data_IF_923175885240
#
_entry.id   IF_923175885240
#
_cell.length_a   1.000
_cell.length_b   1.000
_cell.length_c   1.000
_cell.angle_alpha   90.00
_cell.angle_beta   90.00
_cell.angle_gamma   90.00
#
_symmetry.space_group_name_H-M   'P 1'
#
loop_
_entity.id
_entity.type
_entity.pdbx_description
1 polymer ?
#
# COMPACT_ATOMS: atom_id res chain seq x y z
N UNK A 1 -4.76 -21.60 23.12
CA UNK A 1 -5.42 -21.08 21.70
C UNK A 1 -4.48 -19.65 21.64
N UNK A 2 -5.29 -18.67 22.49
CA UNK A 2 -4.92 -16.94 22.46
C UNK A 2 -3.54 -16.72 22.71
N UNK A 3 -2.93 -17.82 23.86
CA UNK A 3 -1.78 -17.46 24.53
C UNK A 3 -0.50 -17.75 23.27
N UNK A 4 -1.01 -18.72 22.22
CA UNK A 4 0.07 -18.78 21.34
C UNK A 4 0.11 -18.26 20.11
N UNK A 5 -1.05 -16.74 19.74
CA UNK A 5 -0.87 -15.50 19.12
C UNK A 5 0.42 -14.87 19.04
N UNK A 6 0.72 -14.41 20.17
CA UNK A 6 2.32 -13.75 20.59
C UNK A 6 3.04 -14.68 20.38
N UNK A 7 3.71 -15.81 20.92
CA UNK A 7 4.46 -16.34 20.15
C UNK A 7 4.44 -16.57 18.16
N UNK A 8 3.53 -16.84 17.77
CA UNK A 8 3.48 -17.10 16.28
C UNK A 8 3.71 -16.03 15.50
N UNK A 9 3.55 -14.43 16.44
CA UNK A 9 3.70 -13.44 15.77
C UNK A 9 5.04 -12.74 15.95
N UNK A 10 5.79 -13.17 16.94
CA UNK A 10 7.32 -13.28 17.39
C UNK A 10 7.89 -13.91 15.82
N UNK A 11 7.57 -14.88 15.94
CA UNK A 11 8.37 -15.69 14.81
C UNK A 11 8.46 -15.49 13.21
N UNK A 12 7.54 -14.62 12.74
CA UNK A 12 7.33 -13.47 12.09
C UNK A 12 8.44 -12.51 11.58
N UNK A 13 8.90 -12.12 10.37
CA UNK A 13 9.28 -11.06 10.04
C UNK A 13 8.52 -10.32 9.39
N UNK A 14 7.65 -9.53 9.88
CA UNK A 14 6.34 -8.74 9.26
C UNK A 14 6.36 -7.43 10.12
N UNK A 15 5.76 -6.18 9.97
CA UNK A 15 6.28 -5.04 10.20
C UNK A 15 5.23 -5.08 11.58
N UNK A 16 5.80 -4.07 12.13
CA UNK A 16 4.48 -4.04 13.46
C UNK A 16 3.14 -3.39 13.08
N UNK A 17 3.03 -2.69 12.01
CA UNK A 17 1.59 -2.65 11.47
C UNK A 17 0.28 -3.93 11.23
N UNK A 18 1.84 -4.96 10.89
CA UNK A 18 1.46 -6.19 10.27
C UNK A 18 0.91 -7.08 11.22
N UNK A 19 1.89 -7.19 12.04
CA UNK A 19 1.53 -7.98 13.64
C UNK A 19 0.38 -7.66 14.42
N UNK A 20 0.60 -5.72 14.62
CA UNK A 20 -0.96 -5.59 15.21
C UNK A 20 -2.68 -5.94 14.41
N UNK A 21 -2.32 -5.81 13.34
CA UNK A 21 -3.57 -6.52 12.06
C UNK A 21 -3.82 -7.81 12.38
N UNK A 22 -2.79 -8.34 12.15
CA UNK A 22 -2.92 -9.82 12.14
C UNK A 22 -3.51 -10.42 13.98
N UNK A 23 -2.90 -9.79 15.03
CA UNK A 23 -3.23 -10.35 16.39
C UNK A 23 -4.82 -10.01 16.30
N UNK A 24 -5.36 -9.15 15.87
CA UNK A 24 -6.87 -8.49 16.20
C UNK A 24 -7.57 -9.58 15.54
N UNK A 25 -7.35 -9.96 13.78
CA UNK A 25 -7.68 -10.77 13.39
C UNK A 25 -7.67 -12.33 14.53
N UNK A 26 -6.54 -12.79 14.53
CA UNK A 26 -6.37 -14.26 15.54
C UNK A 26 -7.63 -13.77 16.16
N UNK A 27 -7.15 -12.98 17.39
CA UNK A 27 -7.86 -12.70 18.65
C UNK A 27 -9.82 -13.06 17.94
N UNK A 28 -10.28 -12.21 17.36
CA UNK A 28 -11.73 -12.61 16.63
C UNK A 28 -11.80 -14.26 16.25
N UNK A 29 -10.44 -14.86 15.41
CA UNK A 29 -10.86 -15.93 15.26
C UNK A 29 -11.12 -17.00 16.28
N UNK A 30 -10.39 -16.91 17.39
CA UNK A 30 -9.96 -17.86 18.49
C UNK A 30 -11.40 -17.43 18.93
N UNK A 31 -12.10 -16.43 19.36
CA UNK A 31 -12.88 -15.92 20.02
C UNK A 31 -14.26 -16.76 19.11
N UNK A 32 -14.58 -17.00 17.95
CA UNK A 32 -15.48 -17.11 17.16
C UNK A 32 -15.25 -18.57 16.91
N UNK A 33 -14.62 -19.15 17.51
CA UNK A 33 -14.25 -20.58 17.62
C UNK A 33 -14.50 -21.41 18.85
N UNK A 34 -14.70 -20.39 19.48
CA UNK A 34 -14.18 -20.75 21.28
C UNK A 34 -13.01 -21.25 21.43
N UNK A 35 -12.05 -20.80 21.01
CA UNK A 35 -10.39 -22.27 20.93
C UNK A 35 -10.89 -23.74 20.81
N UNK A 36 -11.79 -24.14 19.99
CA UNK A 36 -12.18 -25.33 19.72
C UNK A 36 -11.31 -25.36 17.66
N UNK A 37 -10.58 -25.87 17.61
CA UNK A 37 -10.61 -26.10 15.91
C UNK A 37 -11.91 -27.04 15.33
N UNK A 38 -12.73 -27.64 15.24
CA UNK A 38 -13.16 -28.27 14.34
C UNK A 38 -14.30 -28.07 13.25
N UNK A 39 -14.63 -28.88 12.26
CA UNK A 39 -15.16 -28.45 11.11
C UNK A 39 -16.42 -27.38 11.07
N UNK A 40 -17.33 -27.55 11.97
CA UNK A 40 -18.27 -26.84 12.52
C UNK A 40 -17.90 -25.65 12.77
N UNK A 41 -17.25 -25.37 13.87
CA UNK A 41 -16.49 -23.87 13.95
C UNK A 41 -15.74 -23.28 13.54
N UNK A 42 -14.97 -24.08 11.80
CA UNK A 42 -14.43 -23.44 11.14
C UNK A 42 -15.23 -22.69 9.75
N UNK A 43 -16.62 -23.13 9.68
CA UNK A 43 -17.61 -22.60 9.11
C UNK A 43 -18.04 -21.75 9.46
N UNK A 44 -18.32 -22.00 10.31
CA UNK A 44 -18.93 -20.46 11.66
C UNK A 44 -18.42 -19.22 11.19
N UNK A 45 -16.73 -19.46 11.67
CA UNK A 45 -15.48 -18.57 11.37
C UNK A 45 -15.34 -18.18 10.15
N UNK A 46 -15.74 -18.68 8.82
CA UNK A 46 -15.71 -18.61 7.34
C UNK A 46 -16.84 -17.81 6.99
N UNK A 47 -18.44 -18.10 7.80
CA UNK A 47 -19.42 -17.62 7.62
C UNK A 47 -19.56 -15.92 7.86
N UNK A 48 -18.51 -15.76 9.33
CA UNK A 48 -18.99 -14.25 9.71
C UNK A 48 -18.29 -13.44 8.79
N UNK A 49 -17.26 -14.46 8.22
CA UNK A 49 -16.12 -12.89 6.71
C UNK A 49 -17.00 -13.06 5.93
N UNK A 50 -18.13 -13.42 5.34
CA UNK A 50 -18.68 -13.69 4.25
C UNK A 50 -18.90 -11.97 3.33
N UNK A 51 -19.29 -11.41 4.54
CA UNK A 51 -19.78 -10.10 4.25
C UNK A 51 -18.97 -8.83 4.30
N UNK A 52 -17.71 -9.13 4.84
CA UNK A 52 -16.05 -8.27 4.31
C UNK A 52 -15.94 -8.18 2.82
N UNK A 53 -15.24 -6.95 2.56
CA UNK A 53 -14.42 -6.73 1.02
C UNK A 53 -13.56 -7.95 1.07
N UNK A 54 -13.37 -8.05 -0.18
CA UNK A 54 -12.83 -9.38 -0.15
C UNK A 54 -11.20 -9.18 -0.16
N UNK A 55 -10.72 -7.78 -0.05
CA UNK A 55 -9.93 -7.75 0.34
C UNK A 55 -9.35 -8.09 2.02
N UNK A 56 -10.34 -8.03 2.51
CA UNK A 56 -10.25 -8.17 4.42
C UNK A 56 -10.55 -9.16 4.34
N UNK A 57 -11.50 -10.05 3.96
CA UNK A 57 -11.52 -11.87 3.87
C UNK A 57 -10.09 -12.72 3.56
N UNK A 58 -9.32 -11.74 2.62
CA UNK A 58 -8.23 -12.77 1.92
C UNK A 58 -7.22 -12.36 3.11
N UNK A 59 -7.33 -11.47 3.58
CA UNK A 59 -6.28 -11.05 4.93
C UNK A 59 -6.64 -11.99 5.94
N UNK A 60 -7.76 -11.66 6.58
CA UNK A 60 -8.28 -12.59 8.09
C UNK A 60 -7.88 -13.80 7.42
N UNK A 61 -7.99 -14.54 6.19
CA UNK A 61 -7.70 -15.70 6.05
C UNK A 61 -6.29 -16.37 5.87
N UNK A 62 -5.61 -15.65 5.41
CA UNK A 62 -4.40 -15.80 5.55
C UNK A 62 -3.48 -15.82 6.46
N UNK A 63 -3.87 -14.88 7.82
CA UNK A 63 -3.84 -14.80 9.36
C UNK A 63 -4.00 -15.81 10.01
N UNK A 64 -5.65 -16.62 9.53
CA UNK A 64 -5.84 -17.92 10.22
C UNK A 64 -5.79 -18.77 9.37
N UNK A 65 -5.16 -19.36 8.57
CA UNK A 65 -4.50 -20.40 7.60
C UNK A 65 -2.97 -20.61 8.11
N UNK A 66 -2.42 -19.50 8.27
CA UNK A 66 -0.77 -19.75 8.50
C UNK A 66 -0.95 -20.21 10.37
N UNK A 67 -1.92 -19.53 11.11
CA UNK A 67 -1.82 -19.66 12.57
C UNK A 67 -2.38 -21.32 12.80
N UNK A 68 -3.23 -21.51 12.10
CA UNK A 68 -3.75 -23.01 11.94
C UNK A 68 -2.30 -23.64 11.71
N UNK A 69 -1.85 -23.79 10.48
CA UNK A 69 -0.70 -24.46 10.09
C UNK A 69 0.74 -24.12 11.44
N UNK A 70 0.69 -22.97 11.74
CA UNK A 70 1.74 -23.22 13.09
C UNK A 70 1.27 -23.82 14.15
N UNK A 71 -0.47 -23.87 14.62
CA UNK A 71 -0.73 -25.00 15.85
C UNK A 71 -0.82 -26.36 15.73
N UNK A 72 -0.92 -26.75 14.21
CA UNK A 72 -0.08 -28.32 14.04
C UNK A 72 0.93 -28.61 13.77
N UNK A 73 1.87 -27.78 13.24
CA UNK A 73 3.33 -28.13 13.32
C UNK A 73 3.80 -28.43 14.76
N UNK A 74 3.21 -27.22 16.01
CA UNK A 74 3.46 -27.57 17.36
C UNK A 74 2.53 -28.49 17.81
N UNK A 75 1.59 -29.56 17.30
CA UNK A 75 0.90 -30.85 18.01
C UNK A 75 -0.12 -30.09 18.85
N UNK A 76 -0.66 -29.02 18.78
CA UNK A 76 -1.86 -27.91 19.47
C UNK A 76 -3.39 -28.51 18.89
N UNK A 77 -3.00 -29.41 17.45
CA UNK A 77 -4.72 -29.37 16.78
C UNK A 77 -3.92 -30.93 15.85
N UNK A 78 -4.50 -31.45 16.07
CA UNK A 78 -4.70 -33.85 15.69
C UNK A 78 -4.25 -33.40 13.86
N UNK A 79 -5.15 -32.19 13.32
CA UNK A 79 -4.80 -32.74 11.89
C UNK A 79 -4.66 -30.98 11.03
N UNK A 80 -4.46 -30.70 10.34
CA UNK A 80 -4.15 -29.39 9.95
C UNK A 80 -5.37 -29.24 8.78
N UNK A 81 -6.13 -27.88 8.94
CA UNK A 81 -6.69 -27.47 8.57
C UNK A 81 -6.81 -25.86 7.57
N UNK A 82 -7.44 -26.13 6.31
CA UNK A 82 -7.19 -24.75 5.66
C UNK A 82 -8.28 -24.49 5.18
N UNK A 83 -8.96 -23.01 5.33
CA UNK A 83 -9.83 -22.14 4.94
C UNK A 83 -9.92 -21.71 3.23
N UNK A 84 -10.59 -21.47 2.47
CA UNK A 84 -10.46 -20.97 1.32
C UNK A 84 -11.78 -20.04 1.13
N UNK A 85 -11.44 -19.07 0.55
CA UNK A 85 -12.69 -18.23 0.03
C UNK A 85 -13.03 -19.03 -1.28
N UNK A 86 -14.27 -19.10 -1.64
CA UNK A 86 -15.37 -19.21 -2.95
C UNK A 86 -14.16 -18.47 -3.82
N UNK A 87 -13.88 -18.89 -5.01
CA UNK A 87 -13.47 -18.18 -6.22
C UNK A 87 -14.80 -16.72 -6.38
N UNK A 88 -14.50 -15.92 -5.66
CA UNK A 88 -14.91 -14.58 -6.84
C UNK A 88 -13.93 -14.35 -7.81
N UNK A 89 -14.70 -14.57 -8.98
CA UNK A 89 -14.28 -14.40 -9.99
C UNK A 89 -13.64 -12.47 -10.17
N UNK A 90 -12.63 -12.67 -10.11
CA UNK A 90 -11.74 -11.16 -10.71
C UNK A 90 -12.97 -10.58 -11.44
N UNK A 91 -13.20 -9.66 -10.94
CA UNK A 91 -14.21 -8.75 -11.80
C UNK A 91 -13.04 -8.13 -12.39
N UNK A 92 -12.76 -8.47 -14.10
CA UNK A 92 -12.42 -7.08 -14.71
C UNK A 92 -12.80 -5.75 -14.62
N UNK A 93 -12.08 -5.05 -13.31
CA UNK A 93 -12.19 -4.11 -13.40
C UNK A 93 -12.18 -3.25 -14.81
N UNK A 94 -13.53 -2.80 -15.31
CA UNK A 94 -13.06 -1.86 -16.75
C UNK A 94 -12.39 -0.87 -16.42
N UNK A 95 -11.06 -1.45 -17.46
CA UNK A 95 -9.54 -0.45 -17.62
C UNK A 95 -9.86 0.97 -17.20
N UNK A 96 -9.44 1.15 -16.09
CA UNK A 96 -9.60 2.80 -15.94
C UNK A 96 -9.16 3.80 -17.04
N UNK A 97 -10.09 4.84 -17.25
CA UNK A 97 -9.48 5.88 -18.25
C UNK A 97 -8.55 6.30 -17.70
N UNK A 98 -8.00 7.10 -18.57
CA UNK A 98 -7.46 8.32 -18.56
C UNK A 98 -8.03 9.63 -18.18
N UNK A 99 -7.77 10.05 -17.26
CA UNK A 99 -8.40 11.26 -16.28
C UNK A 99 -7.37 12.76 -16.41
N UNK A 100 -7.86 13.98 -17.06
CA UNK A 100 -7.11 14.69 -17.46
C UNK A 100 -7.38 15.65 -16.08
N UNK A 101 -6.11 15.56 -15.64
CA UNK A 101 -5.25 16.23 -14.35
C UNK A 101 -4.70 17.32 -14.27
N UNK A 102 -4.82 18.12 -15.10
CA UNK A 102 -3.89 19.51 -15.13
C UNK A 102 -4.27 20.46 -14.37
N UNK A 103 -5.20 20.64 -13.92
CA UNK A 103 -5.86 21.61 -13.07
C UNK A 103 -4.43 21.06 -11.52
N UNK A 104 -4.69 20.01 -11.23
CA UNK A 104 -3.45 19.88 -10.40
C UNK A 104 -1.94 20.47 -10.35
N UNK A 105 -1.47 21.29 -11.29
CA UNK A 105 -0.47 22.54 -11.61
C UNK A 105 -0.77 23.62 -10.98
N UNK A 106 -2.22 23.83 -10.53
CA UNK A 106 -2.27 25.44 -10.34
C UNK A 106 -1.94 25.46 -9.25
N UNK A 107 -2.14 26.92 -8.76
CA UNK A 107 -1.90 26.93 -7.42
C UNK A 107 -2.78 26.33 -6.49
N UNK A 108 -2.32 26.04 -5.02
CA UNK A 108 -3.40 25.33 -3.90
C UNK A 108 -3.64 25.98 -2.74
N UNK A 109 -4.10 26.03 -1.99
CA UNK A 109 -4.24 26.55 -0.58
C UNK A 109 -3.68 24.93 0.41
N UNK A 110 -3.91 24.25 0.11
CA UNK A 110 -3.60 22.86 0.14
C UNK A 110 -1.83 22.37 -0.55
N UNK A 111 -0.65 23.25 -0.47
CA UNK A 111 0.59 23.16 -1.23
C UNK A 111 1.22 21.85 -0.87
N UNK A 112 1.16 21.44 0.50
CA UNK A 112 1.83 20.05 0.23
C UNK A 112 1.19 18.64 0.44
N UNK A 113 -0.44 19.05 -0.08
CA UNK A 113 -1.21 18.11 -0.58
C UNK A 113 -1.30 17.84 -1.99
N UNK A 114 -0.83 19.04 -2.90
CA UNK A 114 -0.55 19.36 -4.18
C UNK A 114 0.59 18.57 -4.94
N UNK A 115 1.80 18.99 -3.87
CA UNK A 115 3.09 18.42 -4.29
C UNK A 115 2.96 16.97 -3.75
N UNK A 116 2.35 16.34 -3.21
CA UNK A 116 2.26 14.97 -2.94
C UNK A 116 1.15 14.03 -4.08
N UNK A 117 -0.04 14.53 -4.00
CA UNK A 117 -0.49 14.11 -5.71
C UNK A 117 0.65 14.21 -6.90
N UNK A 118 1.14 15.59 -7.07
CA UNK A 118 1.59 15.65 -8.10
C UNK A 118 3.25 13.89 -8.32
N UNK A 119 3.87 14.33 -7.22
CA UNK A 119 4.59 12.98 -7.10
C UNK A 119 4.25 11.69 -7.10
N UNK A 120 3.16 11.57 -6.91
CA UNK A 120 2.59 10.09 -6.93
C UNK A 120 2.36 10.16 -8.45
N UNK A 121 1.30 11.15 -9.47
CA UNK A 121 0.96 11.19 -10.27
C UNK A 121 1.73 11.33 -11.75
N UNK A 122 3.07 11.30 -11.32
CA UNK A 122 4.53 11.83 -12.13
C UNK A 122 5.41 10.97 -12.25
N UNK A 123 5.28 10.57 -11.18
CA UNK A 123 6.58 9.75 -10.44
C UNK A 123 6.17 8.16 -10.02
N UNK A 124 4.92 8.15 -9.94
CA UNK A 124 4.32 6.88 -9.72
C UNK A 124 4.53 6.52 -8.10
N UNK A 125 5.04 7.76 -6.93
CA UNK A 125 5.35 7.35 -5.90
C UNK A 125 4.24 7.21 -4.24
N UNK A 126 5.31 6.08 -3.66
CA UNK A 126 3.90 5.81 -2.38
C UNK A 126 3.50 7.02 -1.78
N UNK A 127 2.60 7.36 -1.12
CA UNK A 127 2.85 8.39 0.22
C UNK A 127 3.57 7.52 1.38
N UNK A 128 3.51 6.39 1.37
CA UNK A 128 4.43 5.96 2.25
C UNK A 128 6.28 6.74 1.96
N UNK A 129 6.85 6.60 1.07
CA UNK A 129 7.85 6.69 0.54
C UNK A 129 7.76 8.08 0.38
N UNK A 130 7.29 9.22 -0.70
CA UNK A 130 7.27 10.54 0.12
C UNK A 130 7.30 11.44 1.06
N UNK A 131 6.98 10.26 2.06
CA UNK A 131 6.79 10.90 3.48
C UNK A 131 8.71 10.49 3.95
N UNK A 132 9.27 9.49 3.11
CA UNK A 132 10.46 8.99 3.97
C UNK A 132 12.01 9.94 2.85
N UNK A 133 11.18 10.50 1.74
CA UNK A 133 12.35 11.24 0.79
C UNK A 133 13.05 12.50 1.74
N UNK A 134 14.29 11.80 1.61
CA UNK A 134 15.39 12.82 2.34
C UNK A 134 15.53 13.76 1.80
N UNK A 135 15.86 14.84 2.10
CA UNK A 135 16.58 16.23 0.98
C UNK A 135 17.81 15.61 0.12
N UNK A 136 18.56 15.02 1.05
CA UNK A 136 20.30 14.06 0.77
C UNK A 136 19.58 13.34 -0.47
N UNK A 137 18.69 12.47 -0.78
CA UNK A 137 18.17 11.81 -1.45
C UNK A 137 18.01 12.12 -2.87
N UNK A 138 17.44 13.79 -2.87
CA UNK A 138 17.23 14.83 -4.15
C UNK A 138 18.61 15.30 -4.99
N UNK A 139 18.40 15.11 -6.03
CA UNK A 139 19.69 15.81 -6.86
C UNK A 139 18.81 16.41 -7.91
N UNK A 140 18.59 17.42 -7.85
CA UNK A 140 17.96 18.48 -8.89
C UNK A 140 18.77 19.26 -10.21
N UNK A 141 20.36 18.98 -10.40
CA UNK A 141 21.22 18.79 -10.93
C UNK A 141 21.01 17.90 -12.09
N UNK A 142 21.07 16.73 -11.50
CA UNK A 142 21.16 15.39 -12.41
C UNK A 142 19.60 15.02 -12.73
N UNK A 143 18.57 15.53 -12.10
CA UNK A 143 17.19 15.46 -11.51
C UNK A 143 16.79 13.75 -11.57
N UNK A 144 17.17 13.67 -10.19
CA UNK A 144 17.47 12.10 -9.50
C UNK A 144 16.73 12.04 -8.10
N UNK A 145 15.69 11.27 -8.36
CA UNK A 145 15.23 10.78 -6.71
C UNK A 145 15.60 9.69 -6.69
N UNK A 146 16.88 9.28 -5.14
CA UNK A 146 16.79 7.95 -4.41
C UNK A 146 16.10 7.48 -3.63
N UNK A 147 15.12 6.18 -4.11
CA UNK A 147 14.35 5.75 -2.70
C UNK A 147 14.92 4.39 -2.11
N UNK A 148 14.76 4.50 -1.08
CA UNK A 148 15.10 3.14 -0.27
C UNK A 148 13.98 2.27 0.66
N UNK A 149 13.56 1.56 0.27
CA UNK A 149 12.42 0.76 0.97
C UNK A 149 12.49 -0.38 1.44
N UNK A 150 12.61 -0.82 2.47
CA UNK A 150 12.47 -2.32 3.08
C UNK A 150 13.82 -3.08 2.07
N UNK A 151 14.86 -2.31 2.07
CA UNK A 151 16.20 -3.12 1.68
C UNK A 151 16.45 -2.74 -0.04
N UNK A 152 15.16 -2.54 -0.70
CA UNK A 152 15.13 -2.35 -2.15
C UNK A 152 15.13 -0.41 -2.51
N UNK A 153 16.81 -0.79 -2.97
CA UNK A 153 17.14 0.74 -3.78
C UNK A 153 16.33 1.07 -4.93
N UNK A 154 16.20 2.47 -5.30
CA UNK A 154 15.67 2.84 -6.95
C UNK A 154 16.48 3.62 -7.22
N UNK A 155 16.59 4.17 -8.26
CA UNK A 155 16.75 5.66 -8.83
C UNK A 155 15.48 5.80 -10.00
N UNK A 156 15.15 7.10 -9.55
CA UNK A 156 13.95 7.64 -10.68
C UNK A 156 14.25 8.60 -10.95
N UNK A 157 13.96 8.70 -12.34
CA UNK A 157 14.11 10.11 -12.68
C UNK A 157 13.17 11.37 -12.53
N UNK A 158 13.60 12.59 -12.23
CA UNK A 158 12.40 13.77 -11.61
C UNK A 158 12.25 14.33 -12.81
N UNK A 159 10.61 14.08 -13.51
CA UNK A 159 10.54 14.81 -14.66
C UNK A 159 11.09 16.76 -14.21
N UNK A 160 11.49 17.40 -15.38
CA UNK A 160 11.69 18.64 -15.17
C UNK A 160 10.66 19.87 -14.66
N UNK A 161 9.34 19.58 -15.04
CA UNK A 161 8.15 19.93 -14.33
C UNK A 161 8.23 20.06 -13.60
N UNK A 162 8.79 19.56 -12.31
CA UNK A 162 8.58 19.07 -11.15
C UNK A 162 9.84 19.87 -10.24
N UNK A 163 11.10 19.99 -11.36
CA UNK A 163 11.88 20.58 -10.25
C UNK A 163 12.01 21.61 -10.03
N UNK A 164 10.98 22.51 -10.17
CA UNK A 164 10.69 24.11 -9.92
C UNK A 164 9.71 23.57 -8.50
N UNK A 165 8.76 22.49 -8.88
CA UNK A 165 8.03 22.51 -7.68
C UNK A 165 8.80 22.30 -6.16
N UNK A 166 9.61 21.24 -6.68
CA UNK A 166 10.62 20.63 -5.31
C UNK A 166 11.62 21.51 -4.50
N UNK A 167 11.67 22.70 -5.27
CA UNK A 167 12.87 23.48 -4.73
C UNK A 167 12.64 24.35 -3.38
N UNK A 168 11.33 24.87 -3.16
CA UNK A 168 10.95 25.36 -1.70
C UNK A 168 10.81 24.19 -0.71
N UNK A 169 10.73 22.68 -1.16
CA UNK A 169 10.82 21.85 -0.04
C UNK A 169 11.87 21.51 0.42
N UNK A 170 13.30 21.68 -0.25
CA UNK A 170 14.34 20.86 0.05
C UNK A 170 15.54 21.70 0.66
N UNK A 171 14.49 22.44 2.46
CA UNK A 171 15.37 22.82 3.13
C UNK A 171 15.63 22.69 4.51
N UNK A 172 14.91 21.18 4.41
CA UNK A 172 15.22 20.21 6.03
C UNK A 172 16.16 19.11 5.88
N UNK A 173 15.30 18.29 6.81
CA UNK A 173 16.18 16.99 7.00
C UNK A 173 15.21 15.90 5.57
N UNK A 174 13.81 16.25 5.95
CA UNK A 174 12.54 15.04 4.98
C UNK A 174 12.33 16.41 3.91
N UNK A 175 11.43 15.95 2.55
CA UNK A 175 10.74 16.75 1.82
C UNK A 175 9.78 17.35 3.10
N UNK A 176 8.76 16.47 3.91
CA UNK A 176 7.67 16.99 4.70
C UNK A 176 7.92 16.64 5.68
N UNK A 177 8.89 17.30 6.95
CA UNK A 177 9.05 17.61 8.27
C UNK A 177 8.37 18.35 9.00
N UNK A 178 8.92 17.98 10.45
CA UNK A 178 8.47 19.07 11.95
C UNK A 178 9.70 18.48 12.76
N UNK A 179 10.90 19.62 12.69
CA UNK A 179 12.32 19.06 13.88
C UNK A 179 12.79 18.33 13.11
N UNK A 180 13.01 17.78 11.99
CA UNK A 180 13.82 17.01 11.39
C UNK A 180 13.16 15.79 11.47
N UNK A 181 12.17 15.30 11.45
CA UNK A 181 11.71 13.90 11.74
C UNK A 181 10.50 14.25 10.91
N UNK A 182 10.02 13.34 10.27
CA UNK A 182 9.41 13.16 9.05
C UNK A 182 7.81 12.88 8.98
N UNK A 183 6.93 13.73 8.42
CA UNK A 183 5.55 13.25 9.10
C UNK A 183 4.88 12.04 8.96
N UNK A 184 3.87 12.18 9.81
CA UNK A 184 3.35 10.46 9.76
C UNK A 184 2.35 10.74 8.54
N UNK A 185 2.28 8.72 8.23
CA UNK A 185 0.99 8.96 7.21
C UNK A 185 0.06 9.00 7.38
N UNK A 186 -0.46 9.44 8.78
CA UNK A 186 -2.42 9.84 8.63
C UNK A 186 -2.05 11.83 8.14
N UNK A 187 -1.24 12.01 8.85
CA UNK A 187 -0.79 13.95 7.90
C UNK A 187 -0.20 13.48 6.24
N UNK A 188 0.13 12.54 5.95
CA UNK A 188 0.38 12.18 4.88
C UNK A 188 -1.37 12.19 3.36
N UNK A 189 -1.85 11.16 4.20
CA UNK A 189 -3.12 10.91 3.73
C UNK A 189 -4.24 12.19 4.09
N UNK A 190 -4.01 13.05 4.86
CA UNK A 190 -5.03 14.00 5.41
C UNK A 190 -4.77 14.83 3.99
N UNK A 191 -3.28 15.47 4.16
CA UNK A 191 -2.46 16.58 2.98
C UNK A 191 -3.54 16.06 1.60
N UNK A 192 -2.98 14.74 1.57
CA UNK A 192 -3.94 14.12 -0.13
C UNK A 192 -5.14 14.37 -0.20
N UNK A 193 -5.75 13.80 0.85
CA UNK A 193 -7.12 14.11 0.58
C UNK A 193 -7.98 15.49 0.72
N UNK A 194 -7.32 16.24 1.62
CA UNK A 194 -7.68 17.58 1.59
C UNK A 194 -7.61 18.42 0.31
N UNK A 195 -6.27 18.51 -0.69
CA UNK A 195 -6.28 18.78 -2.03
C UNK A 195 -6.86 18.11 -3.01
N UNK A 196 -7.46 16.86 -2.81
CA UNK A 196 -8.15 16.47 -3.56
C UNK A 196 -10.06 16.74 -3.54
N UNK A 197 -10.33 17.15 -2.41
CA UNK A 197 -11.41 17.64 -2.13
C UNK A 197 -11.60 19.27 -2.54
N UNK A 198 -10.27 19.89 -2.83
CA UNK A 198 -10.28 21.20 -3.10
C UNK A 198 -10.33 21.03 -4.88
N UNK A 199 -9.78 20.40 -5.71
CA UNK A 199 -10.02 19.78 -6.27
C UNK A 199 -11.32 18.84 -6.92
N UNK A 200 -12.24 19.34 -6.54
CA UNK A 200 -13.04 18.12 -6.60
C UNK A 200 -12.87 16.82 -7.03
N UNK A 201 -12.30 16.60 -6.70
CA UNK A 201 -11.70 15.05 -6.74
C UNK A 201 -11.52 13.80 -5.84
N UNK A 202 -12.62 13.85 -4.79
CA UNK A 202 -13.09 13.59 -3.93
C UNK A 202 -12.98 11.78 -3.65
N UNK A 203 -13.43 11.22 -5.30
CA UNK A 203 -13.18 10.00 -5.71
C UNK A 203 -11.97 9.00 -5.67
N UNK A 204 -10.98 10.09 -6.15
CA UNK A 204 -9.67 9.87 -6.14
C UNK A 204 -8.81 9.66 -4.96
N UNK A 205 -7.67 8.39 -5.04
CA UNK A 205 -7.03 8.08 -4.27
C UNK A 205 -5.77 8.06 -4.36
N UNK A 206 -4.36 8.07 -3.41
CA UNK A 206 -3.28 7.60 -4.22
C UNK A 206 -2.94 6.55 -5.16
N UNK A 207 -3.85 5.28 -4.42
CA UNK A 207 -3.49 4.46 -5.88
C UNK A 207 -4.38 4.93 -6.87
N UNK A 208 -5.55 5.51 -7.07
CA UNK A 208 -6.08 5.83 -8.33
C UNK A 208 -5.48 6.62 -9.38
N UNK A 209 -4.20 7.87 -8.42
CA UNK A 209 -3.35 8.61 -8.91
C UNK A 209 -2.26 7.78 -9.58
N UNK A 210 -1.53 6.30 -8.65
CA UNK A 210 -0.80 5.74 -9.37
C UNK A 210 -1.07 4.74 -10.66
N UNK A 211 -2.08 4.38 -10.41
CA UNK A 211 -2.59 3.77 -11.69
C UNK A 211 -2.89 4.94 -12.77
N UNK A 212 -3.18 6.33 -12.93
CA UNK A 212 -3.57 7.12 -14.01
C UNK A 212 -1.79 7.23 -14.21
N UNK A 213 -0.36 7.20 -13.21
CA UNK A 213 0.65 6.94 -13.90
C UNK A 213 0.88 6.29 -14.48
N UNK A 214 0.45 4.88 -14.44
CA UNK A 214 1.00 3.74 -14.84
C UNK A 214 0.80 3.74 -16.66
N UNK A 215 -1.04 4.41 -16.74
CA UNK A 215 -1.48 4.18 -17.75
C UNK A 215 -1.53 5.52 -18.77
N UNK A 216 -0.97 6.73 -18.14
CA UNK A 216 0.06 7.92 -18.75
C UNK A 216 1.36 7.13 -19.37
N UNK A 217 2.30 6.16 -18.59
CA UNK A 217 3.52 5.78 -19.07
C UNK A 217 3.39 4.50 -20.32
N UNK A 218 2.31 4.23 -20.32
CA UNK A 218 1.93 2.95 -21.49
C UNK A 218 1.34 3.56 -22.45
N UNK A 219 0.51 5.02 -22.50
CA UNK A 219 0.42 5.51 -23.63
C UNK A 219 1.75 6.33 -24.43
N UNK A 220 2.50 6.50 -23.66
CA UNK A 220 4.09 6.82 -23.70
C UNK A 220 4.61 5.67 -24.44
N UNK A 221 4.35 4.81 -24.10
CA UNK A 221 4.84 3.15 -24.83
C UNK A 221 5.98 2.96 -24.10
N UNK A 222 5.89 3.18 -22.54
CA UNK A 222 6.78 2.79 -21.63
C UNK A 222 6.63 1.01 -21.56
N UNK A 223 7.67 0.65 -21.82
CA UNK A 223 7.62 -1.31 -21.41
C UNK A 223 6.69 -1.48 -20.01
N UNK A 224 6.18 -2.29 -19.10
CA UNK A 224 5.62 -3.14 -18.49
C UNK A 224 6.85 -2.99 -17.35
N UNK A 225 8.16 -3.62 -17.58
CA UNK A 225 8.91 -3.93 -16.94
C UNK A 225 9.85 -2.76 -16.49
N UNK A 226 10.02 -1.28 -16.85
CA UNK A 226 10.27 -0.18 -16.85
C UNK A 226 9.35 0.29 -16.01
N UNK A 227 8.64 0.47 -16.30
CA UNK A 227 7.30 0.64 -14.88
C UNK A 227 7.03 -0.25 -13.89
N UNK A 228 7.42 -1.23 -14.12
CA UNK A 228 7.13 -2.35 -12.60
C UNK A 228 8.86 -1.72 -11.43
N UNK A 229 10.36 -1.51 -12.49
CA UNK A 229 10.87 -0.97 -12.08
C UNK A 229 10.53 0.39 -11.06
N UNK A 230 10.02 1.35 -12.21
CA UNK A 230 10.24 2.79 -11.38
C UNK A 230 9.34 2.86 -10.25
N UNK A 231 8.09 1.58 -10.11
CA UNK A 231 7.32 1.69 -9.55
C UNK A 231 7.47 1.01 -8.13
N UNK A 232 8.66 0.12 -8.05
CA UNK A 232 9.69 -0.85 -7.28
C UNK A 232 8.51 -2.10 -6.82
N UNK A 233 8.20 -2.25 -7.83
CA UNK A 233 7.10 -4.05 -7.77
C UNK A 233 8.65 -4.94 -8.17
N UNK A 234 8.04 -5.60 -6.92
CA UNK A 234 8.85 -6.76 -6.93
C UNK A 234 8.93 -8.06 -8.10
N UNK A 235 7.30 -7.98 -8.92
CA UNK A 235 6.76 -9.06 -9.39
C UNK A 235 6.02 -8.01 -10.66
N UNK A 236 5.51 -8.28 -11.94
CA UNK A 236 4.77 -7.68 -12.90
C UNK A 236 3.25 -7.89 -12.70
N UNK A 237 3.27 -9.18 -12.08
CA UNK A 237 1.72 -9.92 -12.17
C UNK A 237 0.60 -8.64 -11.74
N UNK A 238 0.81 -7.85 -10.77
CA UNK A 238 -0.10 -6.55 -10.82
C UNK A 238 -0.30 -5.44 -12.10
N UNK A 239 0.53 -5.58 -12.88
CA UNK A 239 0.44 -4.52 -13.81
C UNK A 239 0.15 -5.34 -15.39
N UNK A 240 -0.28 -6.77 -15.08
CA UNK A 240 -1.08 -7.32 -16.04
C UNK A 240 -1.99 -7.27 -16.75
N UNK A 241 -3.09 -6.50 -16.29
CA UNK A 241 -4.42 -5.96 -15.98
C UNK A 241 -4.09 -4.80 -17.26
N UNK A 242 -3.04 -3.88 -17.25
CA UNK A 242 -2.75 -3.36 -18.23
C UNK A 242 -1.89 -3.38 -20.22
N UNK A 243 -1.66 -4.76 -20.01
CA UNK A 243 -1.12 -4.99 -21.11
C UNK A 243 -1.97 -5.17 -22.33
#
# INVERSE_FOLDING_TARGET
>A
MKEQITPFLEQKNISENSKLAYSYDLEQFVNEIHSKVTETNLRIYQASIKDFKAAVQKRKLSAVNQFLYYLYENKMIGEFHRLTLPKVAISKELGSELIDLSAFWETSTVPQGRLIALLILEMGLLPSEILQVKVEDVNLDFQVLRIEKAGQKRIIKIPESLTSELGDYLTGTYLFEKNGKSYSRQWGFRQLEAFLIEQGQTSLSAQSLREQFILRQREKGVGIYDIARDLGLKTVITLEKYR
#
